data_IF_736486016987
#
_entry.id   IF_736486016987
#
_cell.length_a   1.000
_cell.length_b   1.000
_cell.length_c   1.000
_cell.angle_alpha   90.00
_cell.angle_beta   90.00
_cell.angle_gamma   90.00
#
_symmetry.space_group_name_H-M   'P 1'
#
loop_
_entity.id
_entity.type
_entity.pdbx_description
1 polymer ?
#
# COMPACT_ATOMS: atom_id res chain seq x y z
N UNK A 1 -14.70 -4.88 -41.27
CA UNK A 1 -14.81 -4.06 -40.07
C UNK A 1 -15.31 -4.41 -38.75
N UNK A 2 -16.06 -4.93 -38.64
CA UNK A 2 -17.00 -5.09 -37.24
C UNK A 2 -16.44 -6.53 -36.47
N UNK A 3 -15.22 -7.18 -37.10
CA UNK A 3 -14.69 -7.94 -36.23
C UNK A 3 -13.18 -7.37 -35.75
N UNK A 4 -12.56 -6.28 -36.36
CA UNK A 4 -11.57 -5.58 -36.14
C UNK A 4 -11.84 -5.06 -34.47
N UNK A 5 -12.95 -4.12 -34.42
CA UNK A 5 -13.64 -3.47 -33.03
C UNK A 5 -13.74 -4.65 -32.32
N UNK A 6 -14.34 -5.48 -32.50
CA UNK A 6 -14.32 -6.80 -30.79
C UNK A 6 -13.31 -7.56 -30.63
N UNK A 7 -11.93 -7.43 -31.52
CA UNK A 7 -10.83 -7.74 -30.96
C UNK A 7 -9.68 -6.69 -29.97
N UNK A 8 -10.29 -5.59 -30.90
CA UNK A 8 -9.45 -4.23 -29.97
C UNK A 8 -10.43 -4.09 -28.59
N UNK A 9 -11.51 -4.35 -27.88
CA UNK A 9 -12.56 -4.60 -27.12
C UNK A 9 -11.58 -5.36 -26.41
N UNK A 10 -11.07 -6.73 -26.41
CA UNK A 10 -11.24 -8.11 -26.07
C UNK A 10 -9.97 -7.50 -25.47
N UNK A 11 -8.55 -7.15 -26.51
CA UNK A 11 -7.09 -6.87 -25.74
C UNK A 11 -7.49 -5.81 -24.99
N UNK A 12 -8.22 -4.76 -24.96
CA UNK A 12 -8.65 -3.37 -23.89
C UNK A 12 -8.70 -3.98 -22.59
N UNK A 13 -9.62 -4.69 -22.55
CA UNK A 13 -10.42 -5.59 -21.69
C UNK A 13 -9.21 -6.53 -20.94
N UNK A 14 -8.60 -7.36 -21.52
CA UNK A 14 -7.60 -7.94 -21.20
C UNK A 14 -6.30 -7.15 -20.24
N UNK A 15 -6.06 -6.20 -20.94
CA UNK A 15 -5.02 -4.88 -20.60
C UNK A 15 -5.69 -4.22 -19.11
N UNK A 16 -6.79 -4.24 -18.90
CA UNK A 16 -7.19 -3.65 -17.61
C UNK A 16 -7.21 -4.46 -16.44
N UNK A 17 -7.51 -5.72 -17.26
CA UNK A 17 -7.60 -6.14 -15.67
C UNK A 17 -5.69 -7.28 -15.43
N UNK A 18 -4.76 -6.82 -15.96
CA UNK A 18 -3.57 -6.67 -16.11
C UNK A 18 -2.94 -5.75 -14.72
N UNK A 19 -3.42 -4.42 -15.23
CA UNK A 19 -3.31 -3.16 -14.81
C UNK A 19 -3.94 -3.01 -13.13
N UNK A 20 -4.96 -3.46 -13.31
CA UNK A 20 -5.74 -4.25 -11.56
C UNK A 20 -5.05 -5.01 -10.77
N UNK A 21 -4.42 -6.11 -11.03
CA UNK A 21 -3.77 -7.12 -10.41
C UNK A 21 -2.60 -6.59 -10.64
N UNK A 22 -1.80 -5.88 -11.63
CA UNK A 22 -0.33 -5.22 -10.68
C UNK A 22 -0.75 -3.83 -9.79
N UNK A 23 -1.51 -3.65 -9.39
CA UNK A 23 -1.57 -2.78 -8.55
C UNK A 23 -1.89 -3.31 -7.05
N UNK A 24 -2.97 -4.34 -7.12
CA UNK A 24 -2.90 -5.23 -6.22
C UNK A 24 -1.66 -6.16 -5.33
N UNK A 25 -0.70 -6.31 -5.90
CA UNK A 25 0.67 -6.76 -5.79
C UNK A 25 1.62 -5.40 -4.90
N UNK A 26 0.84 -4.65 -4.44
CA UNK A 26 2.25 -3.85 -3.66
C UNK A 26 2.51 -5.35 -2.08
N UNK A 27 3.60 -5.86 -3.07
CA UNK A 27 4.20 -6.81 -1.82
C UNK A 27 4.37 -6.46 -0.21
N UNK A 28 3.31 -7.35 0.80
CA UNK A 28 3.49 -6.59 1.52
C UNK A 28 4.81 -7.64 2.39
N UNK A 29 5.83 -7.22 2.11
CA UNK A 29 7.03 -7.69 3.01
C UNK A 29 7.58 -6.49 3.64
N UNK A 30 6.73 -5.65 4.53
CA UNK A 30 7.34 -4.97 5.06
C UNK A 30 8.24 -5.22 6.57
N UNK A 31 9.09 -4.62 7.07
CA UNK A 31 9.88 -4.89 8.17
C UNK A 31 8.56 -4.35 9.25
N UNK A 32 8.74 -5.26 10.47
CA UNK A 32 7.74 -5.17 11.67
C UNK A 32 8.65 -3.72 12.63
N UNK A 33 8.07 -2.86 13.12
CA UNK A 33 8.74 -1.69 14.07
C UNK A 33 8.19 -1.94 15.35
N UNK A 34 9.07 -2.40 16.19
CA UNK A 34 8.36 -2.51 17.48
C UNK A 34 9.44 -1.82 18.22
N UNK A 35 8.48 -0.76 19.32
CA UNK A 35 8.73 -0.38 20.64
C UNK A 35 8.19 0.13 21.72
N UNK A 36 9.20 1.14 22.66
CA UNK A 36 8.09 1.97 23.55
C UNK A 36 8.42 3.21 23.47
N UNK A 37 7.34 3.98 23.67
CA UNK A 37 7.14 5.71 23.34
C UNK A 37 7.51 5.88 24.64
N UNK A 38 8.53 6.70 25.38
CA UNK A 38 8.73 7.19 26.49
C UNK A 38 9.05 8.51 26.71
N UNK A 39 8.97 9.12 27.61
CA UNK A 39 9.36 10.39 28.41
C UNK A 39 10.32 10.57 29.26
N UNK A 40 11.30 10.67 29.53
CA UNK A 40 12.18 10.70 30.70
C UNK A 40 12.23 9.62 31.52
N UNK A 41 12.23 8.31 30.57
CA UNK A 41 11.98 7.09 31.22
C UNK A 41 10.35 6.26 31.49
N UNK A 42 9.79 7.08 31.53
CA UNK A 42 8.40 6.85 31.68
C UNK A 42 7.33 6.68 30.15
N UNK A 43 6.69 5.01 30.50
CA UNK A 43 6.22 5.07 29.11
C UNK A 43 4.51 6.10 29.19
N UNK A 44 4.90 6.58 27.50
CA UNK A 44 3.63 7.38 27.46
C UNK A 44 2.19 6.79 26.73
N UNK A 45 1.27 6.45 27.67
CA UNK A 45 0.51 5.99 26.98
C UNK A 45 -0.95 6.91 26.39
N UNK A 46 -1.60 6.30 24.85
CA UNK A 46 -2.53 7.24 24.37
C UNK A 46 -1.75 8.00 23.04
N UNK A 47 -0.37 7.91 23.21
CA UNK A 47 0.23 8.49 22.12
C UNK A 47 -0.20 8.17 20.64
N UNK A 48 -0.30 8.77 19.60
CA UNK A 48 -0.56 8.53 18.21
C UNK A 48 1.02 8.78 17.82
N UNK A 49 1.42 7.51 16.59
CA UNK A 49 2.62 7.33 16.06
C UNK A 49 2.03 7.59 14.38
N UNK A 50 3.09 7.98 14.48
CA UNK A 50 2.45 8.18 12.23
C UNK A 50 3.90 7.88 11.96
N UNK A 51 4.10 6.73 11.42
CA UNK A 51 5.48 6.70 10.69
C UNK A 51 5.30 6.75 9.19
N UNK A 52 6.01 7.35 7.90
CA UNK A 52 6.40 7.49 6.60
C UNK A 52 7.46 6.58 6.03
N UNK A 53 6.71 5.32 5.54
CA UNK A 53 8.00 5.12 4.53
C UNK A 53 8.63 5.85 2.96
N UNK A 54 9.94 6.80 3.44
CA UNK A 54 10.32 7.53 2.45
C UNK A 54 10.36 6.66 0.92
N UNK A 55 10.14 4.94 1.04
CA UNK A 55 10.55 4.97 -0.26
C UNK A 55 9.21 4.49 -0.50
N UNK A 56 7.99 4.18 -0.04
CA UNK A 56 7.04 3.85 -0.35
C UNK A 56 5.67 5.13 -0.86
N UNK A 57 6.00 6.40 0.14
CA UNK A 57 5.78 7.42 0.82
C UNK A 57 4.07 6.61 1.47
N UNK A 58 4.22 5.49 1.81
CA UNK A 58 2.91 5.35 2.53
C UNK A 58 2.92 5.73 3.77
N UNK A 59 2.18 6.19 4.84
CA UNK A 59 1.82 6.45 5.83
C UNK A 59 1.18 5.41 7.10
N UNK A 60 1.59 4.89 8.11
CA UNK A 60 1.06 4.17 9.15
C UNK A 60 0.98 5.12 10.19
N UNK A 61 -0.43 4.80 10.77
CA UNK A 61 -0.87 5.36 12.19
C UNK A 61 -1.35 4.32 12.99
N UNK A 62 -0.54 4.52 14.42
CA UNK A 62 -0.82 3.73 15.35
C UNK A 62 -0.59 4.28 16.66
N UNK A 63 -1.80 3.96 17.37
CA UNK A 63 -1.70 4.44 18.97
C UNK A 63 -1.64 3.47 19.95
N UNK A 64 -0.63 3.46 20.93
CA UNK A 64 -0.56 2.98 22.12
C UNK A 64 -1.44 3.32 23.25
#
# INVERSE_FOLDING_TARGET
MRSLNRWLFVIALVLANIVVLAQTQRGGTGGIIHGIVQSGGTPLPGVTLTATNTDTNEKFTTST
#
